data_IF_880409341606
#
_entry.id   IF_880409341606
#
_cell.length_a   1.000
_cell.length_b   1.000
_cell.length_c   1.000
_cell.angle_alpha   90.00
_cell.angle_beta   90.00
_cell.angle_gamma   90.00
#
_symmetry.space_group_name_H-M   'P 1'
#
loop_
_entity.id
_entity.type
_entity.pdbx_description
1 polymer ?
#
# COMPACT_ATOMS: atom_id res chain seq x y z
N UNK A 1 23.74 -10.30 -14.88
CA UNK A 1 23.67 -9.06 -14.07
C UNK A 1 23.54 -9.64 -12.30
N UNK A 2 24.17 -8.81 -11.59
CA UNK A 2 23.95 -9.54 -9.96
C UNK A 2 23.47 -8.79 -9.33
N UNK A 3 22.44 -8.51 -8.35
CA UNK A 3 22.25 -7.70 -7.86
C UNK A 3 22.03 -8.19 -6.50
N UNK A 4 22.52 -6.76 -5.42
CA UNK A 4 22.64 -7.12 -4.38
C UNK A 4 22.53 -6.49 -3.00
N UNK A 5 22.07 -6.47 -1.96
CA UNK A 5 21.34 -5.61 -1.00
C UNK A 5 22.76 -5.25 -0.47
N UNK A 6 22.30 -3.88 0.09
CA UNK A 6 23.22 -2.52 0.83
C UNK A 6 23.50 -3.32 1.93
N UNK A 7 25.16 -3.49 2.28
CA UNK A 7 25.19 -4.02 3.54
C UNK A 7 24.60 -5.61 3.93
N UNK A 8 24.78 -6.42 2.72
CA UNK A 8 24.29 -7.69 3.01
C UNK A 8 25.90 -9.18 2.47
N UNK A 9 26.06 -9.74 2.17
CA UNK A 9 26.91 -10.79 1.76
C UNK A 9 26.30 -10.67 0.09
N UNK A 10 27.48 -10.87 -0.91
CA UNK A 10 26.95 -11.37 -2.47
C UNK A 10 28.16 -11.76 -2.70
N UNK A 11 27.99 -13.12 -3.49
CA UNK A 11 28.90 -14.20 -4.36
C UNK A 11 28.75 -13.88 -6.08
N UNK A 12 29.94 -13.46 -6.64
CA UNK A 12 29.78 -13.49 -8.01
C UNK A 12 30.72 -15.20 -7.91
N UNK A 13 29.95 -15.82 -8.88
CA UNK A 13 30.66 -17.32 -9.08
C UNK A 13 30.56 -17.44 -10.89
N UNK A 14 31.54 -18.28 -11.52
CA UNK A 14 31.59 -18.74 -12.57
C UNK A 14 32.18 -20.50 -12.53
N UNK A 15 31.06 -21.61 -13.16
CA UNK A 15 31.64 -22.48 -13.15
C UNK A 15 32.50 -22.57 -14.61
N UNK A 16 33.64 -23.62 -14.49
CA UNK A 16 34.86 -23.26 -15.19
C UNK A 16 34.50 -24.69 -15.84
N UNK A 17 34.58 -24.96 -17.21
CA UNK A 17 34.83 -26.47 -17.61
C UNK A 17 36.13 -26.19 -18.90
N UNK A 18 37.11 -27.74 -18.98
CA UNK A 18 37.97 -27.52 -20.16
C UNK A 18 39.48 -28.28 -18.82
N UNK A 19 39.94 -28.32 -19.38
CA UNK A 19 41.92 -29.39 -19.04
C UNK A 19 42.15 -28.15 -18.07
N UNK A 20 42.78 -28.15 -16.76
CA UNK A 20 43.09 -27.26 -15.89
C UNK A 20 44.61 -27.61 -16.06
N UNK A 21 45.76 -26.83 -15.55
CA UNK A 21 45.53 -25.69 -14.25
C UNK A 21 44.74 -24.24 -15.17
N UNK A 22 43.68 -23.74 -14.22
CA UNK A 22 43.06 -22.41 -14.70
C UNK A 22 44.19 -21.15 -13.87
N UNK A 23 44.17 -20.11 -14.81
CA UNK A 23 44.09 -18.68 -14.19
C UNK A 23 43.32 -18.45 -14.16
N UNK A 24 42.99 -17.49 -13.03
CA UNK A 24 41.75 -16.67 -12.96
C UNK A 24 42.09 -15.44 -12.26
N UNK A 25 41.63 -14.57 -13.35
CA UNK A 25 41.47 -13.19 -12.66
C UNK A 25 40.29 -12.37 -12.70
N UNK A 26 39.88 -11.62 -11.58
CA UNK A 26 38.69 -10.93 -11.99
C UNK A 26 38.96 -9.23 -11.86
N UNK A 27 37.89 -8.53 -12.59
CA UNK A 27 38.29 -7.16 -12.99
C UNK A 27 36.83 -6.89 -12.66
N UNK A 28 37.45 -5.49 -12.08
CA UNK A 28 36.12 -4.53 -11.61
C UNK A 28 36.47 -3.06 -12.37
N UNK A 29 34.96 -2.64 -13.60
CA UNK A 29 35.41 -1.82 -14.02
C UNK A 29 36.56 -1.74 -15.02
N UNK A 30 37.43 -2.59 -15.61
CA UNK A 30 38.47 -3.01 -15.88
C UNK A 30 39.50 -3.02 -15.31
N UNK A 31 39.86 -2.79 -14.25
CA UNK A 31 40.81 -2.56 -13.14
C UNK A 31 41.29 -4.20 -12.48
N UNK A 32 42.11 -4.61 -12.60
CA UNK A 32 42.38 -5.96 -11.87
C UNK A 32 41.66 -5.62 -10.28
N UNK A 33 41.12 -6.72 -9.51
CA UNK A 33 40.52 -6.94 -8.39
C UNK A 33 41.76 -7.42 -7.28
N UNK A 34 42.18 -7.09 -6.45
CA UNK A 34 43.75 -7.36 -5.96
C UNK A 34 43.18 -8.24 -4.55
N UNK A 35 43.63 -9.58 -4.93
CA UNK A 35 43.41 -10.97 -3.60
C UNK A 35 44.39 -10.23 -2.68
N UNK A 36 44.66 -9.23 -2.40
CA UNK A 36 45.08 -8.73 -1.04
C UNK A 36 43.38 -8.08 -0.01
N UNK A 37 43.13 -7.67 -0.75
CA UNK A 37 42.21 -6.74 -0.22
C UNK A 37 40.78 -7.16 0.82
N UNK A 38 40.96 -7.20 1.70
CA UNK A 38 40.23 -7.43 3.05
C UNK A 38 38.47 -7.44 2.73
N UNK A 39 38.06 -6.54 1.83
CA UNK A 39 36.46 -6.29 1.28
C UNK A 39 35.87 -7.41 0.92
N UNK A 40 36.91 -8.82 0.20
CA UNK A 40 36.63 -9.90 -0.33
C UNK A 40 37.41 -10.67 -0.62
N UNK A 41 36.85 -11.85 -0.45
CA UNK A 41 37.82 -13.18 -1.04
C UNK A 41 37.58 -13.77 -2.29
N UNK A 42 38.63 -14.25 -2.77
CA UNK A 42 38.43 -14.95 -4.13
C UNK A 42 38.84 -16.28 -3.83
N UNK A 43 37.71 -17.09 -4.37
CA UNK A 43 37.99 -18.37 -4.22
C UNK A 43 38.33 -19.55 -5.31
N UNK A 44 38.85 -20.19 -5.59
CA UNK A 44 39.21 -21.01 -6.19
C UNK A 44 39.42 -22.61 -5.96
N UNK A 45 38.48 -23.58 -6.35
CA UNK A 45 38.14 -25.17 -7.01
C UNK A 45 37.89 -25.53 -7.66
N UNK A 46 38.71 -26.11 -8.28
CA UNK A 46 38.59 -26.82 -9.34
C UNK A 46 37.97 -26.50 -10.66
N UNK A 47 36.62 -26.34 -10.46
CA UNK A 47 35.56 -25.76 -12.00
C UNK A 47 34.66 -25.00 -11.28
N UNK A 48 35.32 -24.30 -10.11
CA UNK A 48 34.68 -22.78 -9.31
C UNK A 48 35.74 -21.73 -9.11
N UNK A 49 35.27 -20.50 -9.79
CA UNK A 49 35.73 -19.56 -9.37
C UNK A 49 34.66 -18.32 -8.54
N UNK A 50 34.74 -18.46 -7.26
CA UNK A 50 34.04 -16.86 -6.69
C UNK A 50 34.41 -15.85 -5.98
N UNK A 51 34.14 -14.55 -6.05
CA UNK A 51 34.64 -13.21 -5.58
C UNK A 51 33.36 -12.99 -4.61
N UNK A 52 33.79 -13.07 -3.05
CA UNK A 52 33.12 -13.75 -2.36
C UNK A 52 32.97 -11.67 -1.49
N UNK A 53 31.86 -11.05 -1.46
CA UNK A 53 31.55 -9.89 -0.47
C UNK A 53 31.15 -10.31 0.88
N UNK A 54 32.13 -9.55 2.38
CA UNK A 54 31.19 -9.60 3.23
C UNK A 54 30.09 -8.77 3.71
N UNK A 55 30.15 -7.65 2.59
CA UNK A 55 28.88 -6.65 2.50
C UNK A 55 29.44 -5.95 1.40
N UNK A 56 28.46 -5.96 0.73
CA UNK A 56 28.33 -5.36 -0.60
C UNK A 56 28.04 -3.93 -0.46
N UNK A 57 28.66 -2.58 -0.55
CA UNK A 57 28.69 -1.12 -0.54
C UNK A 57 28.27 -0.96 -1.72
N UNK A 58 27.92 0.28 -1.74
CA UNK A 58 27.46 1.75 -2.93
C UNK A 58 28.56 1.33 -3.90
N UNK A 59 29.82 1.12 -3.34
CA UNK A 59 30.99 1.96 -4.12
C UNK A 59 31.37 0.13 -5.08
N UNK A 60 30.78 -1.10 -4.57
CA UNK A 60 30.65 -1.70 -5.32
C UNK A 60 30.02 -2.45 -6.45
N UNK A 61 28.59 -1.65 -6.64
CA UNK A 61 28.28 -1.05 -8.06
C UNK A 61 29.00 -1.12 -9.00
N UNK A 62 28.67 -1.73 -10.17
CA UNK A 62 29.88 -1.85 -11.38
C UNK A 62 29.97 -3.36 -12.37
N UNK A 63 31.03 -2.57 -13.26
CA UNK A 63 30.97 -4.15 -14.20
C UNK A 63 32.19 -5.31 -13.55
N UNK A 64 31.72 -6.15 -13.72
CA UNK A 64 32.54 -7.26 -13.43
C UNK A 64 33.07 -8.48 -14.52
N UNK A 65 34.37 -8.64 -14.09
CA UNK A 65 34.76 -9.50 -15.21
C UNK A 65 35.63 -10.84 -14.44
N UNK A 66 35.22 -11.81 -14.70
CA UNK A 66 35.84 -13.52 -14.47
C UNK A 66 36.83 -13.45 -15.35
N UNK A 67 37.97 -13.33 -15.80
CA UNK A 67 38.71 -13.83 -16.99
C UNK A 67 39.30 -15.28 -16.65
N UNK A 68 39.71 -16.20 -17.05
CA UNK A 68 39.87 -17.45 -17.40
C UNK A 68 40.71 -17.73 -18.18
N UNK A 69 41.93 -18.12 -17.85
CA UNK A 69 43.14 -18.56 -18.80
C UNK A 69 43.65 -20.21 -18.63
N UNK A 70 44.36 -21.06 -19.52
CA UNK A 70 44.87 -22.09 -19.48
C UNK A 70 45.84 -21.74 -20.76
N UNK A 71 46.74 -22.75 -20.90
CA UNK A 71 48.05 -23.29 -22.12
C UNK A 71 47.11 -22.86 -23.52
N UNK A 72 45.69 -23.40 -23.51
CA UNK A 72 45.52 -23.18 -25.19
C UNK A 72 44.55 -21.98 -25.37
N UNK A 73 43.80 -21.11 -24.18
CA UNK A 73 43.25 -20.19 -24.92
C UNK A 73 42.90 -19.09 -23.27
N UNK A 74 42.45 -17.91 -23.51
CA UNK A 74 41.64 -17.27 -22.85
C UNK A 74 40.02 -16.98 -22.74
N UNK A 75 39.10 -17.07 -22.30
CA UNK A 75 37.65 -16.84 -21.85
C UNK A 75 37.41 -15.54 -20.58
N UNK A 76 36.16 -14.92 -21.33
CA UNK A 76 35.87 -13.76 -20.00
C UNK A 76 34.39 -13.99 -19.76
N UNK A 77 34.06 -13.77 -18.46
CA UNK A 77 32.72 -13.91 -18.16
C UNK A 77 32.06 -12.30 -17.66
N UNK A 78 31.35 -11.80 -17.90
CA UNK A 78 30.89 -10.50 -17.70
C UNK A 78 29.53 -10.08 -16.88
N UNK A 79 29.31 -9.42 -15.74
CA UNK A 79 28.33 -9.54 -15.02
C UNK A 79 28.14 -7.85 -14.78
N UNK A 80 27.23 -7.31 -14.95
CA UNK A 80 27.11 -6.11 -14.31
C UNK A 80 25.96 -6.31 -12.46
N UNK A 81 27.20 -5.99 -11.53
CA UNK A 81 26.55 -5.38 -10.30
C UNK A 81 25.56 -4.41 -9.79
N UNK A 82 24.32 -4.42 -9.66
CA UNK A 82 23.86 -3.08 -9.09
C UNK A 82 23.22 -3.45 -7.41
N UNK A 83 22.52 -2.04 -6.90
CA UNK A 83 22.22 -2.69 -5.52
C UNK A 83 20.39 -2.50 -5.77
N UNK A 84 19.81 -3.37 -5.21
CA UNK A 84 18.10 -3.77 -5.27
C UNK A 84 17.78 -2.40 -4.61
N UNK A 85 17.21 -1.88 -4.94
CA UNK A 85 16.61 -0.89 -4.60
C UNK A 85 15.22 -1.57 -3.53
N UNK A 86 14.68 -0.56 -2.45
CA UNK A 86 13.49 -0.86 -1.98
C UNK A 86 12.39 -0.26 -2.61
N UNK A 87 11.17 -0.94 -2.04
CA UNK A 87 9.92 -0.33 -2.68
C UNK A 87 9.72 1.06 -2.30
N UNK A 88 8.96 1.74 -3.18
CA UNK A 88 8.78 3.37 -3.38
C UNK A 88 7.43 3.50 -3.96
N UNK A 89 6.78 4.40 -3.35
CA UNK A 89 5.80 4.70 -3.80
C UNK A 89 5.97 5.56 -4.72
N UNK A 90 5.74 6.05 -6.70
CA UNK A 90 5.20 6.64 -7.19
C UNK A 90 3.78 7.37 -7.38
N UNK A 91 2.75 6.72 -6.97
CA UNK A 91 1.77 7.09 -6.90
C UNK A 91 1.11 6.61 -5.54
N UNK A 92 0.81 7.07 -4.35
CA UNK A 92 0.70 6.98 -2.97
C UNK A 92 -1.57 6.87 -3.06
N UNK A 93 -1.81 6.53 -2.57
CA UNK A 93 -3.12 6.23 -1.99
C UNK A 93 -3.57 7.92 -1.64
N UNK A 94 -5.41 8.06 -2.09
CA UNK A 94 -5.68 8.91 -2.02
C UNK A 94 -7.40 8.95 -1.05
N UNK A 95 -7.60 10.09 -0.25
CA UNK A 95 -8.83 9.89 0.52
C UNK A 95 -10.11 9.67 -0.34
N UNK A 96 -10.66 9.05 0.45
CA UNK A 96 -12.14 8.98 -0.50
C UNK A 96 -13.38 8.65 0.77
N UNK A 97 -14.09 9.68 -0.12
CA UNK A 97 -15.25 9.44 0.62
C UNK A 97 -16.40 8.66 -0.46
N UNK A 98 -16.68 7.97 0.57
CA UNK A 98 -18.15 7.14 0.16
C UNK A 98 -19.44 6.89 0.55
N UNK A 99 -20.17 6.70 -0.22
CA UNK A 99 -21.54 6.42 0.70
C UNK A 99 -21.55 4.94 0.21
N UNK A 100 -22.77 4.71 1.48
CA UNK A 100 -23.08 3.08 1.43
C UNK A 100 -23.38 2.70 0.58
N UNK A 101 -23.57 1.55 0.20
CA UNK A 101 -23.34 0.97 -0.99
C UNK A 101 -22.71 1.00 -2.33
N UNK A 102 -21.64 1.69 -2.39
CA UNK A 102 -20.56 1.82 -3.30
C UNK A 102 -19.50 1.08 -3.06
N UNK A 103 -19.01 1.05 -4.53
CA UNK A 103 -17.73 0.26 -4.62
C UNK A 103 -16.52 0.96 -5.00
N UNK A 104 -15.33 1.09 -4.06
CA UNK A 104 -14.51 1.98 -3.95
C UNK A 104 -13.07 1.19 -4.48
N UNK A 105 -11.98 1.86 -4.66
CA UNK A 105 -11.22 1.61 -4.98
C UNK A 105 -9.70 2.44 -4.53
N UNK A 106 -8.88 1.69 -3.48
CA UNK A 106 -7.56 2.33 -3.34
C UNK A 106 -6.50 1.96 -3.96
N UNK A 107 -5.71 2.90 -4.47
CA UNK A 107 -5.00 2.56 -5.64
C UNK A 107 -3.55 2.94 -5.14
N UNK A 108 -2.61 2.10 -5.45
CA UNK A 108 -1.33 2.63 -5.50
C UNK A 108 -0.40 2.37 -6.44
N UNK A 109 1.00 3.17 -6.96
CA UNK A 109 1.81 2.49 -7.85
C UNK A 109 3.50 2.73 -7.38
N UNK A 110 4.10 1.48 -7.64
CA UNK A 110 5.49 1.32 -6.30
C UNK A 110 6.42 1.30 -7.72
N UNK A 111 7.31 1.59 -7.38
CA UNK A 111 9.03 0.98 -7.94
C UNK A 111 9.66 0.06 -7.06
N UNK A 112 10.75 -0.20 -7.24
CA UNK A 112 11.59 -0.78 -6.35
C UNK A 112 12.18 -2.41 -7.18
N UNK A 113 13.07 -3.06 -6.47
CA UNK A 113 13.42 -4.08 -7.44
C UNK A 113 12.39 -5.41 -6.77
N UNK A 114 12.11 -6.15 -7.93
CA UNK A 114 11.56 -7.45 -7.47
C UNK A 114 11.90 -8.79 -6.35
N UNK A 115 11.67 -9.75 -6.06
CA UNK A 115 10.12 -9.68 -5.89
C UNK A 115 9.78 -8.66 -4.76
N UNK A 116 8.78 -8.10 -4.76
CA UNK A 116 7.72 -6.76 -4.03
C UNK A 116 6.59 -7.59 -3.79
N UNK A 117 6.16 -7.67 -2.16
CA UNK A 117 5.53 -8.27 -1.52
C UNK A 117 4.44 -6.90 -0.93
N UNK A 118 3.35 -7.00 -1.03
CA UNK A 118 2.63 -5.91 -0.64
C UNK A 118 1.33 -5.87 0.16
N UNK A 119 1.11 -5.77 1.49
CA UNK A 119 -0.02 -5.60 2.85
C UNK A 119 -0.54 -4.92 3.08
N UNK A 120 -1.86 -5.10 3.27
CA UNK A 120 -3.35 -3.69 3.28
C UNK A 120 -3.54 -3.99 4.92
N UNK A 121 -3.56 -2.79 5.80
CA UNK A 121 -3.90 -2.61 6.82
C UNK A 121 -4.91 -1.14 7.19
N UNK A 122 -6.06 -2.27 8.16
CA UNK A 122 -6.85 -0.85 8.51
C UNK A 122 -6.62 -0.62 10.00
N UNK A 123 -6.73 0.58 10.25
CA UNK A 123 -6.37 0.79 11.68
C UNK A 123 -5.27 -0.17 12.55
N UNK A 124 -3.99 0.03 11.52
CA UNK A 124 -2.97 -0.79 11.89
C UNK A 124 -3.57 -2.61 11.62
N UNK A 125 -4.31 -3.20 11.92
CA UNK A 125 -4.72 -4.82 11.65
C UNK A 125 -4.62 -4.76 9.68
N UNK A 126 -3.76 -6.32 10.05
CA UNK A 126 -3.59 -6.62 8.51
C UNK A 126 -4.68 -6.91 8.34
N UNK A 127 -5.69 -6.55 6.68
CA UNK A 127 -6.56 -6.66 6.05
C UNK A 127 -5.94 -8.37 5.64
N UNK A 128 -6.84 -9.49 6.06
CA UNK A 128 -7.11 -10.76 5.07
C UNK A 128 -7.87 -10.82 3.67
N UNK A 129 -7.97 -11.88 3.20
CA UNK A 129 -9.36 -12.24 2.27
C UNK A 129 -10.03 -12.93 2.75
N UNK A 130 -10.81 -12.66 3.82
CA UNK A 130 -11.59 -13.41 4.58
C UNK A 130 -12.89 -12.44 4.38
N UNK A 131 -13.22 -11.10 4.46
CA UNK A 131 -14.32 -10.13 3.90
C UNK A 131 -14.64 -10.40 2.54
N UNK A 132 -15.56 -11.02 2.15
CA UNK A 132 -16.22 -10.87 1.05
C UNK A 132 -16.35 -9.98 -0.17
N UNK A 133 -16.33 -8.76 0.59
CA UNK A 133 -16.30 -7.45 0.01
C UNK A 133 -14.60 -6.99 -0.40
N UNK A 134 -14.01 -7.16 0.28
CA UNK A 134 -12.51 -6.79 0.55
C UNK A 134 -12.22 -7.67 -0.68
N UNK A 135 -10.96 -7.31 -1.74
CA UNK A 135 -10.37 -7.54 -2.74
C UNK A 135 -9.21 -6.84 -2.83
N UNK A 136 -7.69 -7.74 -2.64
CA UNK A 136 -6.33 -7.18 -3.03
C UNK A 136 -5.63 -7.41 -3.87
N UNK A 137 -4.90 -6.77 -4.86
CA UNK A 137 -4.55 -7.34 -6.22
C UNK A 137 -3.31 -6.52 -5.91
N UNK A 138 -1.81 -6.85 -6.42
CA UNK A 138 -0.92 -6.79 -6.86
C UNK A 138 -0.34 -7.07 -7.91
N UNK A 139 -0.81 -6.66 -9.23
CA UNK A 139 0.13 -6.90 -10.49
C UNK A 139 1.18 -5.68 -11.01
N UNK A 140 1.97 -5.68 -11.56
CA UNK A 140 2.83 -4.65 -12.52
C UNK A 140 3.09 -3.35 -11.60
N UNK A 141 3.20 -3.69 -10.42
CA UNK A 141 3.96 -2.65 -9.23
C UNK A 141 2.86 -1.98 -9.38
N UNK A 142 1.28 -2.25 -9.59
CA UNK A 142 0.31 -1.62 -9.04
C UNK A 142 -0.51 -2.45 -7.69
N UNK A 143 -0.44 -1.91 -6.74
CA UNK A 143 -1.38 -2.40 -5.52
C UNK A 143 -2.80 -1.57 -5.52
N UNK A 144 -3.73 -2.72 -5.55
CA UNK A 144 -5.25 -2.15 -5.13
C UNK A 144 -5.71 -3.04 -4.14
N UNK A 145 -6.47 -2.04 -3.47
CA UNK A 145 -7.68 -2.45 -2.46
C UNK A 145 -8.72 -1.81 -3.36
N UNK A 146 -9.75 -3.02 -3.24
CA UNK A 146 -10.74 -2.62 -3.95
C UNK A 146 -12.14 -3.09 -2.71
N UNK A 147 -13.18 -2.41 -1.96
CA UNK A 147 -14.33 -2.52 -1.34
C UNK A 147 -15.29 -2.66 -2.45
N UNK A 148 -16.05 -4.02 -2.70
CA UNK A 148 -17.09 -3.86 -3.77
C UNK A 148 -18.17 -3.20 -3.21
N UNK A 149 -18.83 -3.37 -1.65
CA UNK A 149 -19.84 -2.93 -0.81
C UNK A 149 -19.54 -2.07 0.00
N UNK A 150 -19.73 -0.56 0.01
CA UNK A 150 -19.21 0.07 1.46
C UNK A 150 -19.88 -0.17 2.43
N UNK A 151 -19.31 -0.31 3.68
CA UNK A 151 -20.38 -0.30 4.55
C UNK A 151 -19.58 0.47 5.86
N UNK A 152 -20.53 0.94 7.01
CA UNK A 152 -19.76 2.00 7.78
C UNK A 152 -18.83 1.76 8.42
N UNK A 153 -18.63 0.36 8.58
CA UNK A 153 -17.44 -0.33 9.29
C UNK A 153 -16.52 -0.03 8.38
N UNK A 154 -15.98 -0.04 7.37
CA UNK A 154 -14.86 0.17 6.62
C UNK A 154 -14.41 1.57 6.29
N UNK A 155 -15.16 2.59 6.93
CA UNK A 155 -14.57 3.78 7.47
C UNK A 155 -13.22 3.08 8.20
N UNK A 156 -12.41 4.67 7.87
CA UNK A 156 -10.92 4.23 8.91
C UNK A 156 -9.70 4.93 8.17
N UNK A 157 -8.85 4.71 8.86
CA UNK A 157 -6.67 4.75 8.12
C UNK A 157 -6.79 3.57 7.28
N UNK A 158 -6.52 3.95 6.20
CA UNK A 158 -5.62 2.65 5.70
C UNK A 158 -4.44 3.08 5.27
N UNK A 159 -3.74 1.45 5.21
CA UNK A 159 -2.36 1.56 5.03
C UNK A 159 -1.75 0.45 4.10
N UNK A 160 -1.37 0.72 2.65
CA UNK A 160 -0.72 0.50 2.20
C UNK A 160 0.87 0.01 2.20
N UNK A 161 1.33 -1.27 2.64
CA UNK A 161 2.75 -1.09 3.13
C UNK A 161 3.38 -2.25 2.16
N UNK A 162 4.32 -1.79 1.49
CA UNK A 162 5.32 -2.65 0.25
C UNK A 162 6.30 -2.77 0.89
N UNK A 163 7.70 -3.96 0.65
CA UNK A 163 8.75 -5.16 1.12
C UNK A 163 9.04 -5.36 0.25
N UNK A 164 10.80 -5.59 0.02
CA UNK A 164 11.35 -5.98 -0.41
C UNK A 164 12.49 -7.03 0.27
N UNK A 165 13.98 -7.50 0.00
CA UNK A 165 15.23 -7.54 0.70
C UNK A 165 15.98 -6.06 0.81
N UNK A 166 15.85 -5.25 -0.03
CA UNK A 166 16.20 -4.26 0.23
C UNK A 166 15.09 -3.22 1.67
N UNK A 167 14.25 -3.60 1.44
CA UNK A 167 13.63 -2.57 2.80
C UNK A 167 12.16 -2.29 2.68
N UNK A 168 11.55 -1.67 3.25
CA UNK A 168 10.25 -1.44 3.57
C UNK A 168 9.81 -0.13 3.51
N UNK A 169 8.35 0.03 2.80
CA UNK A 169 7.95 1.99 2.65
C UNK A 169 6.59 1.47 2.81
N UNK A 170 5.77 2.77 3.42
CA UNK A 170 4.09 2.70 3.33
C UNK A 170 3.68 3.85 3.28
N UNK A 171 2.65 3.72 2.24
CA UNK A 171 1.80 5.29 2.57
C UNK A 171 0.36 4.79 2.76
N UNK A 172 -0.25 6.24 3.21
CA UNK A 172 -1.63 5.96 4.39
C UNK A 172 -2.24 7.31 4.20
N UNK A 173 -3.84 6.86 4.25
CA UNK A 173 -4.77 7.70 3.68
C UNK A 173 -6.10 7.12 4.38
N UNK A 174 -7.42 7.94 4.53
CA UNK A 174 -8.39 7.72 5.26
C UNK A 174 -9.63 7.66 3.94
N UNK A 175 -10.29 6.81 4.49
CA UNK A 175 -11.55 6.33 3.97
C UNK A 175 -13.19 6.70 4.51
N UNK A 176 -13.65 7.71 4.53
CA UNK A 176 -14.92 8.28 5.07
C UNK A 176 -16.29 7.38 4.52
N UNK A 177 -16.92 7.10 5.09
CA UNK A 177 -18.34 6.40 4.95
C UNK A 177 -19.28 7.38 4.99
N UNK A 178 -20.56 7.96 4.52
CA UNK A 178 -21.46 8.38 4.30
C UNK A 178 -22.53 7.55 4.43
N UNK A 179 -23.74 8.13 4.79
CA UNK A 179 -25.18 7.41 4.94
C UNK A 179 -26.08 8.71 4.53
N UNK A 180 -26.78 7.97 3.27
CA UNK A 180 -28.21 8.67 2.61
C UNK A 180 -28.91 9.09 3.75
N UNK A 181 -29.56 10.64 4.00
CA UNK A 181 -30.47 11.31 4.75
C UNK A 181 -31.69 9.58 4.43
N UNK A 182 -32.37 9.33 5.57
CA UNK A 182 -33.51 8.29 5.34
C UNK A 182 -34.22 8.76 7.39
N UNK A 183 -35.58 8.20 6.92
CA UNK A 183 -36.21 8.49 7.79
C UNK A 183 -36.70 7.41 8.24
N UNK A 184 -36.12 6.96 9.54
CA UNK A 184 -36.22 5.43 10.03
C UNK A 184 -37.78 5.89 10.27
N UNK A 185 -37.86 6.72 11.41
CA UNK A 185 -39.55 6.13 12.03
C UNK A 185 -40.05 7.56 11.28
N UNK A 186 -41.46 7.48 10.98
CA UNK A 186 -42.10 8.25 10.95
C UNK A 186 -43.02 9.30 11.78
N UNK A 187 -43.33 10.70 11.75
CA UNK A 187 -44.41 10.87 12.74
C UNK A 187 -45.69 10.57 12.56
N UNK A 188 -45.98 10.16 13.87
CA UNK A 188 -47.34 9.28 13.99
C UNK A 188 -48.59 10.15 13.57
N UNK A 189 -49.97 10.02 13.31
CA UNK A 189 -51.28 11.12 13.22
C UNK A 189 -51.12 11.31 15.28
N UNK A 190 -51.71 12.77 15.35
CA UNK A 190 -51.79 13.12 16.75
C UNK A 190 -53.20 14.01 16.97
N UNK A 191 -54.22 13.19 17.56
CA UNK A 191 -55.06 14.45 17.86
C UNK A 191 -55.27 14.98 18.62
N UNK A 192 -55.49 16.40 19.23
CA UNK A 192 -54.88 17.70 19.78
C UNK A 192 -56.13 18.64 20.01
N UNK A 193 -56.63 18.69 21.56
CA UNK A 193 -57.40 19.43 21.75
C UNK A 193 -57.28 20.84 21.31
N UNK A 194 -58.11 21.49 21.31
CA UNK A 194 -57.49 23.19 20.88
C UNK A 194 -57.29 24.18 21.82
N UNK A 195 -56.10 24.48 21.66
CA UNK A 195 -55.78 25.52 22.62
C UNK A 195 -54.24 24.50 23.77
N UNK A 196 -54.27 22.97 23.43
CA UNK A 196 -53.33 22.32 23.42
C UNK A 196 -52.04 22.09 23.03
N UNK A 197 -51.11 21.76 23.40
CA UNK A 197 -49.88 21.84 22.59
C UNK A 197 -49.53 20.67 21.70
N UNK A 198 -48.98 20.03 20.48
CA UNK A 198 -48.62 19.54 19.83
C UNK A 198 -47.11 19.18 19.58
N UNK A 199 -46.80 17.98 19.58
CA UNK A 199 -45.66 17.83 19.35
C UNK A 199 -45.63 16.04 17.99
N UNK A 200 -44.68 16.55 17.03
CA UNK A 200 -44.51 15.22 16.22
C UNK A 200 -43.03 15.31 15.86
N UNK A 201 -42.96 14.03 16.16
CA UNK A 201 -41.40 13.43 16.26
C UNK A 201 -41.40 12.65 15.01
N UNK A 202 -39.76 12.24 14.37
CA UNK A 202 -39.50 11.58 13.44
C UNK A 202 -38.14 11.47 13.75
N UNK A 203 -37.94 10.15 13.53
CA UNK A 203 -36.26 9.49 13.85
C UNK A 203 -35.83 9.43 12.57
N UNK A 204 -34.54 10.04 12.20
CA UNK A 204 -33.72 10.27 10.69
C UNK A 204 -32.22 9.30 11.15
N UNK A 205 -32.00 8.93 10.01
CA UNK A 205 -30.48 8.74 9.72
C UNK A 205 -29.61 9.11 8.38
N UNK A 206 -28.60 9.32 8.80
CA UNK A 206 -27.33 9.80 7.17
C UNK A 206 -26.52 10.79 8.35
N UNK A 207 -25.58 10.86 7.10
CA UNK A 207 -24.21 11.76 7.21
C UNK A 207 -24.08 12.41 5.75
N UNK A 208 -23.23 13.68 6.12
CA UNK A 208 -22.73 14.16 7.26
C UNK A 208 -23.77 14.73 8.08
N UNK A 209 -23.64 15.44 9.06
CA UNK A 209 -25.01 16.40 9.97
C UNK A 209 -26.13 16.57 9.42
N UNK A 210 -27.01 16.31 9.64
CA UNK A 210 -28.33 16.19 8.62
C UNK A 210 -29.04 17.95 9.01
N UNK A 211 -29.57 18.40 8.16
CA UNK A 211 -30.86 19.91 7.85
C UNK A 211 -32.24 19.22 7.85
N UNK A 212 -33.05 19.99 9.28
CA UNK A 212 -34.64 19.00 9.27
C UNK A 212 -35.53 20.13 8.52
N UNK A 213 -36.06 20.20 8.00
CA UNK A 213 -37.62 21.31 7.79
C UNK A 213 -38.24 20.47 7.39
N UNK A 214 -39.84 21.18 8.13
CA UNK A 214 -40.99 20.70 8.59
C UNK A 214 -41.61 21.67 7.57
N UNK A 215 -42.57 21.10 7.06
CA UNK A 215 -43.95 21.51 5.76
C UNK A 215 -45.16 21.23 6.71
N UNK A 216 -46.02 22.25 6.36
CA UNK A 216 -47.45 22.46 6.63
C UNK A 216 -48.13 22.88 5.28
N UNK A 217 -48.91 22.08 4.53
CA UNK A 217 -49.93 21.78 3.39
C UNK A 217 -48.55 22.25 1.79
N UNK A 218 -47.38 21.77 1.96
CA UNK A 218 -46.14 21.86 1.51
C UNK A 218 -45.78 23.23 1.39
N UNK A 219 -46.03 24.25 2.62
CA UNK A 219 -45.28 25.60 2.98
C UNK A 219 -43.96 25.05 4.01
N UNK A 220 -43.11 25.82 3.29
CA UNK A 220 -41.56 25.10 4.59
C UNK A 220 -42.15 26.20 6.23
N UNK A 221 -42.25 25.61 7.45
CA UNK A 221 -42.28 26.05 8.76
C UNK A 221 -41.25 26.52 8.81
N UNK A 222 -41.39 28.28 9.37
CA UNK A 222 -39.95 28.34 10.07
C UNK A 222 -40.20 28.59 11.87
N UNK A 223 -39.01 28.51 12.35
CA UNK A 223 -39.37 28.17 13.65
C UNK A 223 -39.63 29.85 14.30
N UNK A 224 -40.58 29.60 15.30
CA UNK A 224 -41.23 30.98 15.61
C UNK A 224 -41.78 30.92 17.26
N UNK A 225 -42.55 31.59 17.59
CA UNK A 225 -43.28 31.67 19.23
C UNK A 225 -44.46 30.54 19.00
N UNK A 226 -44.55 30.16 18.02
CA UNK A 226 -46.19 29.43 17.64
C UNK A 226 -45.28 28.08 17.27
N UNK A 227 -44.03 27.92 16.51
CA UNK A 227 -43.56 27.01 15.72
C UNK A 227 -42.00 26.61 16.75
N UNK A 228 -41.51 25.53 17.48
CA UNK A 228 -40.34 25.20 18.02
C UNK A 228 -40.16 24.02 17.01
N UNK A 229 -38.83 24.08 16.17
CA UNK A 229 -38.22 22.99 15.30
C UNK A 229 -36.70 22.78 15.92
N UNK A 230 -37.09 21.53 16.00
CA UNK A 230 -35.22 20.96 16.86
C UNK A 230 -34.88 19.78 16.59
N UNK A 231 -33.79 19.45 15.98
CA UNK A 231 -33.25 18.62 16.11
C UNK A 231 -32.17 18.03 16.98
N UNK A 232 -32.22 17.26 17.99
CA UNK A 232 -31.84 16.24 18.89
C UNK A 232 -31.60 14.69 18.69
N UNK A 233 -30.21 14.36 18.75
CA UNK A 233 -29.64 12.94 18.65
C UNK A 233 -30.46 11.88 17.87
N UNK A 234 -30.34 12.65 16.42
CA UNK A 234 -31.22 12.06 15.10
C UNK A 234 -32.85 11.75 15.77
N UNK A 235 -33.66 12.55 16.16
CA UNK A 235 -34.69 13.01 16.44
C UNK A 235 -35.30 14.51 15.86
N UNK A 236 -35.51 14.70 15.11
CA UNK A 236 -36.40 15.83 14.18
C UNK A 236 -37.66 15.83 14.83
N UNK A 237 -37.96 17.25 16.00
CA UNK A 237 -38.74 17.59 16.89
C UNK A 237 -39.37 18.87 16.22
N UNK A 238 -40.63 18.75 15.90
CA UNK A 238 -41.82 19.92 15.90
C UNK A 238 -42.90 19.97 16.88
N UNK A 239 -42.47 20.95 18.05
CA UNK A 239 -43.65 21.46 18.79
C UNK A 239 -44.64 22.84 18.20
N UNK A 240 -45.50 22.53 18.54
CA UNK A 240 -46.95 23.45 17.84
C UNK A 240 -47.41 24.26 19.22
#
# INVERSE_FOLDING_TARGET
>A
MVEAVKGKPAVFECEIKGTAPFEITWLKNKKPVAATDRKYKIVSQESIARLEFCSFESADVGDYQCCIANDVGKIISKALAKLKEPPTFVKKIESITATLGDSVKLQSSLKGSPPIAVKWLKENDILRDDDPNIKMVFENNIAILQITTVAISHGGKYTCQAENEAGQNKCETTVTVQEPARIIEKAESINVTSGEPATLECKIAGSPELKVKWFQDGKEMKGSRKYKITLKENIAILKI
#
